data_IF_044312363452
#
_entry.id   IF_044312363452
#
_cell.length_a   1.000
_cell.length_b   1.000
_cell.length_c   1.000
_cell.angle_alpha   90.00
_cell.angle_beta   90.00
_cell.angle_gamma   90.00
#
_symmetry.space_group_name_H-M   'P 1'
#
loop_
_entity.id
_entity.type
_entity.pdbx_description
1 polymer ?
#
# COMPACT_ATOMS: atom_id res chain seq x y z
N UNK A 1 5.83 15.46 -26.61
CA UNK A 1 4.37 14.71 -25.96
C UNK A 1 4.96 14.16 -25.11
N UNK A 2 4.12 13.75 -23.90
CA UNK A 2 4.78 13.55 -22.55
C UNK A 2 4.31 11.74 -22.90
N UNK A 3 5.39 11.36 -22.74
CA UNK A 3 5.57 9.47 -22.84
C UNK A 3 4.22 8.81 -21.72
N UNK A 4 3.71 8.21 -21.77
CA UNK A 4 2.55 7.51 -20.84
C UNK A 4 2.85 5.67 -20.39
N UNK A 5 2.56 5.44 -19.11
CA UNK A 5 2.91 4.46 -18.61
C UNK A 5 1.25 3.84 -18.15
N UNK A 6 0.98 2.49 -18.76
CA UNK A 6 -0.41 2.52 -18.32
C UNK A 6 -0.66 1.65 -16.66
N UNK A 7 -1.08 1.78 -15.88
CA UNK A 7 -1.29 1.28 -14.52
C UNK A 7 -2.56 0.57 -14.38
N UNK A 8 -2.15 -0.44 -13.96
CA UNK A 8 -3.38 -1.16 -13.38
C UNK A 8 -3.06 -1.33 -11.76
N UNK A 9 -4.09 -0.74 -10.45
CA UNK A 9 -3.96 -0.45 -9.57
C UNK A 9 -5.12 -1.34 -8.36
N UNK A 10 -4.53 -1.90 -7.19
CA UNK A 10 -5.59 -2.26 -6.51
C UNK A 10 -5.94 -1.14 -5.48
N UNK A 11 -6.68 -1.07 -4.88
CA UNK A 11 -7.46 0.02 -3.59
C UNK A 11 -7.86 1.47 -3.93
N UNK A 12 -8.71 1.72 -2.87
CA UNK A 12 -9.79 3.03 -3.15
C UNK A 12 -8.09 4.00 -3.12
N UNK A 13 -7.20 3.93 -2.83
CA UNK A 13 -6.36 5.34 -2.69
C UNK A 13 -5.51 5.69 -4.11
N UNK A 14 -5.58 4.95 -4.94
CA UNK A 14 -5.72 5.25 -6.94
C UNK A 14 -7.07 6.04 -7.01
N UNK A 15 -8.06 6.60 -6.46
CA UNK A 15 -9.63 6.62 -7.22
C UNK A 15 -9.10 8.46 -6.82
N UNK A 16 -8.01 8.58 -5.57
CA UNK A 16 -7.77 10.01 -5.18
C UNK A 16 -6.02 10.29 -6.17
N UNK A 17 -6.05 9.90 -7.36
CA UNK A 17 -4.38 9.67 -7.96
C UNK A 17 -3.33 9.84 -7.10
N UNK A 18 -3.23 9.07 -5.76
CA UNK A 18 -2.07 9.43 -4.67
C UNK A 18 -0.97 8.15 -5.14
N UNK A 19 -1.50 7.04 -5.71
CA UNK A 19 -0.30 5.84 -6.65
C UNK A 19 0.38 6.23 -7.39
N UNK A 20 -0.25 7.35 -8.18
CA UNK A 20 0.33 7.74 -9.61
C UNK A 20 1.28 8.82 -9.07
N UNK A 21 0.81 9.41 -8.16
CA UNK A 21 1.61 10.58 -7.24
C UNK A 21 2.94 9.95 -6.38
N UNK A 22 2.62 8.64 -5.80
CA UNK A 22 4.04 7.58 -5.27
C UNK A 22 4.74 7.12 -6.31
N UNK A 23 4.17 6.75 -7.52
CA UNK A 23 5.00 6.14 -9.01
C UNK A 23 5.78 7.41 -9.74
N UNK A 24 5.23 8.89 -9.56
CA UNK A 24 5.88 9.95 -10.13
C UNK A 24 7.29 10.31 -9.11
N UNK A 25 7.35 9.83 -7.92
CA UNK A 25 8.29 9.41 -6.87
C UNK A 25 9.36 9.21 -7.42
N UNK A 26 9.15 7.86 -8.22
CA UNK A 26 9.96 6.69 -8.39
C UNK A 26 10.41 6.95 -10.05
N UNK A 27 9.55 7.49 -10.88
CA UNK A 27 10.66 8.49 -12.18
C UNK A 27 9.83 9.34 -12.54
N UNK A 28 9.70 10.38 -12.82
CA UNK A 28 8.45 11.72 -13.01
C UNK A 28 9.19 12.10 -14.41
N UNK A 29 9.38 10.98 -15.62
CA UNK A 29 9.74 11.17 -16.96
C UNK A 29 8.55 11.06 -17.48
N UNK A 30 7.16 10.08 -16.90
CA UNK A 30 6.40 9.80 -17.02
C UNK A 30 4.78 10.13 -16.43
N UNK A 31 4.06 10.00 -17.73
CA UNK A 31 2.56 10.29 -17.06
C UNK A 31 1.95 9.23 -16.90
N UNK A 32 2.04 9.05 -15.54
CA UNK A 32 0.74 7.47 -15.14
C UNK A 32 -0.71 7.37 -15.31
N UNK A 33 -1.06 6.97 -16.61
CA UNK A 33 -2.40 6.73 -16.73
C UNK A 33 -2.96 5.37 -16.10
N UNK A 34 -4.29 5.86 -15.18
CA UNK A 34 -4.98 4.51 -14.32
C UNK A 34 -5.85 4.09 -15.56
N UNK A 35 -6.26 3.08 -15.82
CA UNK A 35 -6.74 1.89 -16.06
C UNK A 35 -7.39 1.17 -15.72
N UNK A 36 -6.94 0.78 -14.40
CA UNK A 36 -7.65 0.35 -12.74
C UNK A 36 -7.06 0.70 -11.97
N UNK A 37 -7.77 1.31 -10.40
CA UNK A 37 -9.51 1.30 -10.67
C UNK A 37 -9.74 2.56 -11.93
N UNK A 38 -11.21 2.25 -13.09
CA UNK A 38 -11.26 3.22 -13.98
C UNK A 38 -12.22 4.18 -12.95
N UNK A 39 -12.27 5.32 -13.30
CA UNK A 39 -13.36 6.06 -13.21
C UNK A 39 -14.30 6.32 -13.65
N UNK A 40 -15.63 5.38 -13.40
CA UNK A 40 -16.87 6.08 -14.08
C UNK A 40 -17.45 7.32 -14.28
N UNK A 41 -17.18 8.75 -14.90
CA UNK A 41 -17.50 9.40 -15.76
C UNK A 41 -19.00 9.38 -14.78
N UNK A 42 -18.92 10.36 -13.84
CA UNK A 42 -20.32 10.83 -13.38
C UNK A 42 -20.77 12.22 -13.43
N UNK A 43 -21.79 12.35 -13.58
CA UNK A 43 -22.50 13.83 -13.43
C UNK A 43 -22.06 14.40 -11.84
N UNK A 44 -22.15 16.21 -12.37
CA UNK A 44 -21.76 16.73 -11.25
C UNK A 44 -22.99 16.37 -9.75
N UNK A 45 -22.59 16.24 -8.72
CA UNK A 45 -23.69 16.18 -7.52
C UNK A 45 -23.85 14.84 -6.85
N UNK A 46 -23.54 13.74 -7.54
CA UNK A 46 -23.60 12.76 -6.70
C UNK A 46 -22.34 11.90 -5.61
N UNK A 47 -22.79 10.94 -5.11
CA UNK A 47 -21.70 10.08 -4.19
C UNK A 47 -20.93 9.42 -5.26
N UNK A 48 -19.72 8.86 -4.70
CA UNK A 48 -19.28 8.54 -5.23
C UNK A 48 -19.04 7.04 -4.88
N UNK A 49 -19.85 6.68 -5.38
CA UNK A 49 -20.28 5.06 -5.06
C UNK A 49 -19.34 3.94 -6.49
N UNK A 50 -17.94 3.99 -5.96
CA UNK A 50 -17.52 2.97 -7.15
C UNK A 50 -17.79 0.94 -6.98
N UNK A 51 -18.21 0.90 -7.76
CA UNK A 51 -18.72 -0.56 -7.58
C UNK A 51 -17.83 -2.01 -7.20
N UNK A 52 -17.92 -2.38 -6.45
CA UNK A 52 -17.00 -2.94 -5.61
C UNK A 52 -16.24 -4.20 -6.71
N UNK A 53 -16.95 -4.56 -8.21
CA UNK A 53 -16.67 -5.36 -9.25
C UNK A 53 -15.13 -4.38 -9.85
N UNK A 54 -14.52 -3.51 -9.36
CA UNK A 54 -13.42 -2.27 -10.03
C UNK A 54 -12.96 -1.69 -8.95
N UNK A 55 -12.80 -2.53 -7.72
CA UNK A 55 -12.42 -1.49 -6.24
C UNK A 55 -11.90 -3.08 -5.43
N UNK A 56 -10.76 -2.94 -5.20
CA UNK A 56 -10.03 -3.64 -4.32
C UNK A 56 -9.92 -4.94 -4.96
N UNK A 57 -9.88 -5.23 -6.36
CA UNK A 57 -8.86 -6.42 -6.81
C UNK A 57 -7.68 -6.73 -6.64
N UNK A 58 -7.20 -7.80 -6.53
CA UNK A 58 -6.19 -8.04 -6.07
C UNK A 58 -5.99 -9.78 -6.38
N UNK A 59 -4.70 -10.28 -7.01
CA UNK A 59 -4.48 -11.61 -7.85
C UNK A 59 -5.17 -11.84 -8.97
N UNK A 60 -5.95 -12.81 -9.10
CA UNK A 60 -6.49 -13.47 -10.54
C UNK A 60 -7.38 -12.84 -10.68
N UNK A 61 -8.10 -12.31 -9.62
CA UNK A 61 -9.13 -11.02 -9.95
C UNK A 61 -8.76 -10.09 -10.59
N UNK A 62 -7.81 -9.40 -10.40
CA UNK A 62 -6.75 -7.96 -10.87
C UNK A 62 -6.35 -8.63 -12.10
N UNK A 63 -5.85 -9.87 -11.99
CA UNK A 63 -5.13 -9.87 -13.39
C UNK A 63 -6.51 -10.08 -14.21
N UNK A 64 -7.63 -11.09 -13.97
CA UNK A 64 -8.73 -11.65 -14.92
C UNK A 64 -9.00 -9.72 -15.62
N UNK A 65 -9.50 -8.82 -14.47
CA UNK A 65 -9.97 -7.39 -15.39
C UNK A 65 -8.76 -6.84 -15.96
N UNK A 66 -7.51 -6.65 -15.87
CA UNK A 66 -6.52 -6.69 -16.16
C UNK A 66 -6.96 -6.93 -17.73
N UNK A 67 -6.71 -8.35 -17.94
CA UNK A 67 -7.64 -8.90 -19.76
C UNK A 67 -8.21 -7.99 -20.19
N UNK A 68 -9.57 -8.48 -19.69
CA UNK A 68 -10.48 -7.30 -20.08
C UNK A 68 -10.73 -5.80 -20.51
N UNK A 69 -9.68 -5.39 -19.77
CA UNK A 69 -9.33 -4.07 -19.89
C UNK A 69 -8.30 -4.04 -21.27
N UNK A 70 -7.53 -4.51 -21.51
CA UNK A 70 -6.64 -4.96 -21.98
C UNK A 70 -7.79 -5.11 -23.48
N UNK A 71 -8.41 -6.08 -23.83
CA UNK A 71 -9.21 -6.26 -24.98
C UNK A 71 -9.83 -5.17 -25.12
N UNK A 72 -10.48 -4.32 -24.80
CA UNK A 72 -11.55 -3.12 -24.62
C UNK A 72 -10.66 -2.28 -25.04
N UNK A 73 -9.44 -1.82 -24.43
CA UNK A 73 -8.74 -0.12 -24.54
C UNK A 73 -7.27 -0.62 -25.16
N UNK A 74 -7.08 -1.67 -25.82
CA UNK A 74 -6.00 -2.02 -26.89
C UNK A 74 -5.35 -0.59 -27.43
N UNK A 75 -5.93 -0.13 -28.45
CA UNK A 75 -5.07 0.81 -29.21
C UNK A 75 -4.92 1.87 -28.14
N UNK A 76 -5.40 2.24 -27.40
CA UNK A 76 -4.70 3.65 -26.09
C UNK A 76 -3.46 3.07 -25.55
N UNK A 77 -3.41 1.67 -24.86
CA UNK A 77 -2.58 0.94 -24.27
C UNK A 77 -1.13 0.27 -24.94
N UNK A 78 -1.48 0.68 -26.40
CA UNK A 78 -0.98 0.41 -27.24
C UNK A 78 0.53 2.11 -27.54
N UNK A 79 -0.47 3.02 -27.44
CA UNK A 79 0.79 3.99 -27.24
C UNK A 79 1.55 4.37 -25.92
N UNK A 80 1.09 3.71 -24.99
CA UNK A 80 2.24 3.78 -23.78
C UNK A 80 3.50 3.11 -24.47
N UNK A 81 4.60 3.19 -23.27
CA UNK A 81 5.81 2.80 -23.15
C UNK A 81 5.79 1.51 -22.33
N UNK A 82 4.87 1.50 -21.18
CA UNK A 82 4.86 0.25 -20.18
C UNK A 82 4.00 0.23 -19.54
N UNK A 83 3.54 -1.39 -19.23
CA UNK A 83 2.40 -1.66 -18.15
C UNK A 83 2.99 -1.60 -16.77
N UNK A 84 2.48 -1.27 -15.86
CA UNK A 84 2.79 -1.27 -14.05
C UNK A 84 1.25 -2.06 -13.96
N UNK A 85 1.49 -3.32 -13.37
CA UNK A 85 0.08 -3.97 -12.21
C UNK A 85 0.63 -4.05 -10.55
N UNK A 86 -0.14 -3.18 -10.05
CA UNK A 86 0.29 -3.05 -8.67
C UNK A 86 -0.79 -4.15 -7.86
N UNK A 87 -0.32 -4.93 -6.95
CA UNK A 87 -0.89 -5.68 -6.00
C UNK A 87 -0.41 -6.16 -4.75
N UNK A 88 -1.53 -6.03 -3.68
CA UNK A 88 -1.25 -5.76 -2.25
C UNK A 88 -0.86 -7.32 -1.96
N UNK A 89 -0.97 -8.40 -3.12
CA UNK A 89 -0.57 -9.74 -2.98
C UNK A 89 -1.31 -10.57 -1.52
N UNK A 90 -1.48 -10.04 -0.72
CA UNK A 90 -2.30 -10.21 0.19
C UNK A 90 -1.34 -11.93 0.76
N UNK A 91 -0.24 -12.30 0.88
CA UNK A 91 0.53 -12.91 1.29
C UNK A 91 0.60 -14.36 0.03
N UNK A 92 -0.12 -13.88 -1.08
CA UNK A 92 0.22 -15.21 -1.78
C UNK A 92 1.13 -15.51 -2.22
N UNK A 93 2.27 -15.69 -2.53
CA UNK A 93 3.09 -16.11 -2.66
C UNK A 93 3.87 -17.21 -1.50
N UNK A 94 3.02 -16.88 -0.34
CA UNK A 94 3.60 -17.73 0.75
C UNK A 94 3.99 -19.22 0.29
N UNK A 95 5.08 -19.85 0.76
CA UNK A 95 5.94 -20.75 0.26
C UNK A 95 5.81 -21.28 -1.13
N UNK A 96 5.84 -20.35 -1.92
CA UNK A 96 6.32 -20.48 -3.62
C UNK A 96 8.17 -19.96 -3.14
N UNK A 97 8.20 -20.95 -4.31
CA UNK A 97 9.95 -21.05 -4.98
C UNK A 97 9.90 -19.26 -5.92
N UNK A 98 11.54 -19.31 -5.61
CA UNK A 98 11.18 -17.77 -6.28
C UNK A 98 11.28 -18.42 -7.99
N UNK A 99 11.25 -19.76 -8.65
CA UNK A 99 11.13 -19.82 -9.99
C UNK A 99 9.37 -20.19 -10.49
N UNK A 100 8.87 -20.37 -9.13
CA UNK A 100 7.29 -20.42 -9.10
C UNK A 100 6.45 -19.04 -9.63
N UNK A 101 7.24 -17.80 -8.82
CA UNK A 101 7.10 -16.46 -8.73
C UNK A 101 7.22 -16.28 -10.45
N UNK A 102 8.66 -15.95 -10.44
CA UNK A 102 8.87 -15.85 -11.69
C UNK A 102 8.02 -16.60 -13.03
N UNK A 103 8.08 -17.88 -13.09
CA UNK A 103 6.83 -18.82 -13.75
C UNK A 103 5.67 -17.91 -14.15
N UNK A 104 4.83 -17.59 -12.69
CA UNK A 104 3.74 -17.00 -12.66
C UNK A 104 3.57 -15.58 -13.26
N UNK A 105 4.93 -14.58 -13.02
CA UNK A 105 4.83 -13.44 -13.27
C UNK A 105 5.04 -13.44 -15.18
N UNK A 106 5.58 -14.50 -15.80
CA UNK A 106 5.81 -14.83 -17.36
C UNK A 106 5.04 -14.96 -18.11
N UNK A 107 3.84 -15.64 -16.99
CA UNK A 107 2.69 -16.21 -17.69
C UNK A 107 2.19 -15.02 -17.60
N UNK A 108 1.57 -13.96 -16.94
CA UNK A 108 0.97 -12.86 -17.02
C UNK A 108 1.79 -12.44 -18.15
N UNK A 109 3.00 -11.90 -18.35
CA UNK A 109 3.50 -10.88 -19.10
C UNK A 109 2.89 -11.58 -20.66
N UNK A 110 3.42 -12.97 -21.00
CA UNK A 110 3.12 -13.32 -22.30
C UNK A 110 1.72 -13.14 -22.53
N UNK A 111 0.70 -13.35 -21.83
CA UNK A 111 -1.12 -13.42 -21.67
C UNK A 111 -1.16 -11.70 -22.19
N UNK A 112 -0.61 -11.05 -21.57
CA UNK A 112 -0.75 -9.32 -21.59
C UNK A 112 -0.70 -9.03 -23.12
N UNK A 113 1.25 -9.47 -23.72
CA UNK A 113 1.74 -9.58 -24.93
C UNK A 113 0.80 -9.68 -25.96
N UNK A 114 0.48 -10.88 -25.98
CA UNK A 114 -0.79 -11.77 -26.78
C UNK A 114 -1.82 -10.87 -26.76
N UNK A 115 -2.78 -10.41 -25.67
CA UNK A 115 -4.02 -9.49 -26.19
C UNK A 115 -3.86 -8.47 -26.57
N UNK A 116 -2.71 -7.72 -26.53
CA UNK A 116 -2.21 -6.62 -27.00
C UNK A 116 -1.96 -6.78 -28.43
N UNK A 117 -0.81 -7.75 -28.68
CA UNK A 117 -0.53 -7.63 -30.31
C UNK A 117 0.99 -7.18 -30.27
N UNK A 118 1.39 -6.30 -28.82
CA UNK A 118 2.87 -5.40 -29.17
C UNK A 118 3.65 -6.33 -27.86
N UNK A 119 4.65 -6.38 -27.80
CA UNK A 119 6.03 -6.02 -26.58
C UNK A 119 6.01 -4.97 -26.06
N UNK A 120 5.24 -4.55 -24.77
CA UNK A 120 5.43 -4.10 -23.66
C UNK A 120 6.13 -4.65 -22.62
N UNK A 121 7.22 -3.79 -21.82
CA UNK A 121 7.07 -3.90 -20.32
C UNK A 121 6.10 -4.07 -19.61
N UNK A 122 6.18 -4.73 -18.77
CA UNK A 122 5.15 -4.77 -17.65
C UNK A 122 6.14 -4.95 -16.72
N UNK A 123 5.70 -3.95 -15.67
CA UNK A 123 6.41 -3.73 -13.83
C UNK A 123 5.47 -4.25 -13.30
N UNK A 124 5.52 -5.53 -12.39
CA UNK A 124 4.44 -5.65 -11.11
C UNK A 124 5.35 -4.87 -9.53
N UNK A 125 4.70 -4.02 -8.98
CA UNK A 125 4.60 -3.60 -7.94
C UNK A 125 3.90 -4.46 -6.64
N UNK A 126 4.77 -5.40 -6.35
CA UNK A 126 3.98 -5.99 -4.86
C UNK A 126 3.99 -4.86 -3.58
N UNK A 127 2.74 -4.57 -3.11
CA UNK A 127 2.57 -3.84 -1.90
C UNK A 127 2.64 -5.25 -0.81
N UNK A 128 3.52 -6.48 -0.15
CA UNK A 128 2.94 -7.26 0.25
C UNK A 128 3.68 -6.99 1.73
N UNK A 129 2.89 -7.91 2.71
CA UNK A 129 1.91 -8.39 2.20
C UNK A 129 0.46 -7.16 2.30
N UNK A 130 0.59 -6.28 2.43
CA UNK A 130 -0.34 -5.06 1.88
C UNK A 130 0.62 -3.73 2.10
N UNK A 131 0.11 -2.98 1.31
CA UNK A 131 0.14 -1.19 1.66
C UNK A 131 1.19 -0.76 2.86
N UNK A 132 0.55 -1.68 3.84
CA UNK A 132 0.75 -1.15 5.16
C UNK A 132 2.09 -1.32 5.64
N UNK A 133 2.61 -2.38 5.10
CA UNK A 133 4.26 -2.94 5.01
C UNK A 133 5.17 -1.82 4.78
N UNK A 134 4.64 -0.96 3.68
CA UNK A 134 5.22 0.18 3.14
C UNK A 134 5.42 1.55 4.08
N UNK A 135 3.87 1.33 4.30
CA UNK A 135 3.93 2.63 6.05
C UNK A 135 4.53 2.31 7.16
N UNK A 136 4.85 1.43 7.45
CA UNK A 136 5.91 0.92 8.88
C UNK A 136 7.52 0.69 8.01
N UNK A 137 7.67 0.44 6.82
CA UNK A 137 8.90 0.65 6.20
C UNK A 137 9.43 1.88 6.03
N UNK A 138 8.39 2.63 6.07
CA UNK A 138 9.17 4.26 5.88
C UNK A 138 7.86 4.80 6.86
N UNK A 139 8.58 4.66 8.44
CA UNK A 139 7.79 5.18 9.72
C UNK A 139 7.82 6.15 10.28
N UNK A 140 8.68 6.65 9.73
CA UNK A 140 8.72 8.55 9.83
C UNK A 140 8.32 8.97 8.79
N UNK A 141 7.66 9.13 7.36
CA UNK A 141 6.74 9.62 6.60
C UNK A 141 5.38 8.84 6.73
N UNK A 142 5.56 7.39 7.08
CA UNK A 142 3.90 6.93 7.00
C UNK A 142 3.23 6.99 8.34
N UNK A 143 3.17 6.48 9.70
CA UNK A 143 2.77 6.62 10.83
C UNK A 143 2.72 7.23 11.67
N UNK A 144 4.48 7.82 11.74
CA UNK A 144 5.06 9.05 12.61
C UNK A 144 4.61 10.04 12.12
N UNK A 145 4.40 10.50 10.85
CA UNK A 145 3.65 11.61 10.10
C UNK A 145 2.12 11.55 10.62
N UNK A 146 1.47 10.71 10.30
CA UNK A 146 0.36 10.90 10.80
C UNK A 146 -0.50 11.00 11.84
N UNK A 147 0.39 10.16 13.03
CA UNK A 147 0.09 10.64 14.52
C UNK A 147 0.94 11.60 15.43
N UNK A 148 1.79 12.38 14.91
CA UNK A 148 2.02 13.74 15.07
C UNK A 148 2.04 14.79 14.20
N UNK A 149 0.91 14.65 13.51
CA UNK A 149 0.34 16.05 12.79
C UNK A 149 -0.99 16.28 13.83
N UNK A 150 -1.33 17.47 13.95
CA UNK A 150 -2.67 18.29 14.73
C UNK A 150 -3.43 18.04 13.76
N UNK A 151 -3.42 17.95 12.83
CA UNK A 151 -4.34 17.91 11.17
C UNK A 151 -5.39 16.73 11.70
N UNK A 152 -4.83 15.30 12.04
CA UNK A 152 -5.39 14.73 12.30
C UNK A 152 -5.82 13.55 13.56
N UNK A 153 -4.86 14.35 14.40
CA UNK A 153 -4.66 14.39 16.24
C UNK A 153 -4.76 15.60 16.71
N UNK A 154 -6.56 15.96 16.36
CA UNK A 154 -6.48 17.11 16.99
C UNK A 154 -6.72 17.33 18.28
N UNK A 155 -7.12 16.14 19.27
CA UNK A 155 -7.16 15.84 20.68
C UNK A 155 -6.22 15.79 21.27
N UNK A 156 -5.34 16.00 20.97
CA UNK A 156 -4.15 15.35 22.28
C UNK A 156 -2.71 16.25 21.62
N UNK A 157 -2.08 16.94 22.70
CA UNK A 157 -1.01 17.72 22.29
C UNK A 157 0.20 17.35 21.56
N UNK A 158 1.45 17.91 21.24
CA UNK A 158 2.35 17.26 20.46
C UNK A 158 3.19 16.41 21.43
N UNK A 159 3.49 16.46 22.70
CA UNK A 159 3.95 15.59 23.62
C UNK A 159 3.47 14.46 23.64
N UNK A 160 1.96 14.63 24.15
CA UNK A 160 1.13 13.31 23.81
C UNK A 160 1.07 12.35 22.55
N UNK A 161 1.32 12.99 21.56
CA UNK A 161 0.86 12.32 20.11
C UNK A 161 2.15 12.11 19.78
N UNK A 162 3.73 12.51 20.00
CA UNK A 162 4.90 11.82 20.29
C UNK A 162 5.54 10.65 21.27
N UNK A 163 4.54 10.68 22.20
CA UNK A 163 5.01 9.31 23.38
C UNK A 163 4.36 8.70 22.98
N UNK A 164 2.80 8.83 22.29
CA UNK A 164 1.89 7.78 21.60
C UNK A 164 2.80 6.73 20.69
N UNK A 165 3.08 7.50 19.65
CA UNK A 165 3.36 7.15 18.53
C UNK A 165 5.02 6.06 18.57
N UNK A 166 5.51 6.70 19.46
CA UNK A 166 6.99 6.20 19.76
C UNK A 166 6.19 4.61 21.11
N UNK A 167 5.49 4.42 21.42
CA UNK A 167 5.07 3.63 21.79
C UNK A 167 4.37 2.34 20.95
N UNK A 168 3.71 2.92 20.16
CA UNK A 168 2.78 2.47 18.68
C UNK A 168 4.14 1.72 18.34
N UNK A 169 5.12 2.16 17.61
CA UNK A 169 6.40 1.76 16.86
C UNK A 169 6.91 0.48 17.88
N UNK A 170 6.85 0.40 19.32
CA UNK A 170 7.81 -0.46 19.97
C UNK A 170 6.46 -2.01 20.04
N UNK A 171 5.30 -1.26 19.79
CA UNK A 171 4.21 -2.07 20.00
C UNK A 171 3.93 -3.05 18.79
N UNK A 172 4.25 -2.80 17.42
CA UNK A 172 4.00 -2.75 16.59
C UNK A 172 5.31 -3.98 16.38
N UNK A 173 6.58 -3.69 16.66
CA UNK A 173 7.48 -4.14 16.34
C UNK A 173 7.69 -5.70 17.17
N UNK A 174 7.68 -5.51 18.75
CA UNK A 174 7.60 -6.55 19.30
C UNK A 174 6.38 -7.72 19.55
N UNK A 175 5.38 -7.17 19.02
CA UNK A 175 3.85 -8.04 19.57
C UNK A 175 3.40 -7.99 18.20
N UNK A 176 3.23 -7.63 17.36
CA UNK A 176 2.65 -7.73 15.82
C UNK A 176 3.78 -8.22 14.93
N UNK A 177 4.73 -7.90 14.32
CA UNK A 177 5.77 -8.00 13.42
C UNK A 177 6.99 -8.97 14.00
N UNK A 178 7.43 -9.16 15.57
CA UNK A 178 7.69 -10.10 16.02
C UNK A 178 9.34 -10.02 15.39
N UNK A 179 9.44 -11.39 14.75
CA UNK A 179 10.72 -11.69 13.87
C UNK A 179 10.49 -11.09 12.52
N UNK A 180 9.64 -10.43 11.77
CA UNK A 180 9.14 -10.11 10.73
C UNK A 180 9.91 -8.34 9.94
N UNK A 181 10.67 -7.97 11.13
CA UNK A 181 11.06 -6.20 11.36
C UNK A 181 12.12 -6.12 10.13
N UNK A 182 12.54 -7.27 9.90
CA UNK A 182 13.82 -6.76 8.97
C UNK A 182 13.00 -7.46 7.32
N UNK A 183 12.49 -8.24 7.50
CA UNK A 183 11.60 -8.63 6.42
C UNK A 183 10.10 -8.72 6.49
N UNK A 184 9.30 -7.95 6.73
CA UNK A 184 7.98 -7.21 6.60
C UNK A 184 7.24 -8.30 5.11
N UNK A 185 7.78 -8.19 3.92
CA UNK A 185 6.95 -8.60 2.94
C UNK A 185 6.87 -10.05 3.24
N UNK A 186 7.29 -10.70 4.09
CA UNK A 186 7.24 -12.19 4.45
C UNK A 186 6.08 -12.64 5.82
N UNK A 187 6.08 -11.29 6.06
CA UNK A 187 4.39 -11.19 7.07
C UNK A 187 3.31 -11.81 6.57
N UNK A 188 2.55 -12.80 7.63
CA UNK A 188 1.30 -12.42 7.41
C UNK A 188 0.63 -14.23 8.07
N UNK A 189 1.41 -15.12 7.63
CA UNK A 189 1.29 -16.42 7.72
C UNK A 189 1.46 -17.20 9.31
N UNK A 190 0.69 -17.60 9.92
CA UNK A 190 1.03 -18.02 11.17
C UNK A 190 0.47 -19.67 11.85
N UNK A 191 0.70 -20.69 11.42
CA UNK A 191 0.07 -21.65 11.66
C UNK A 191 -1.32 -21.93 10.66
N UNK A 192 -0.49 -21.31 9.60
CA UNK A 192 -0.72 -21.69 7.97
C UNK A 192 -1.98 -20.65 7.93
N UNK A 193 -2.53 -19.84 8.82
CA UNK A 193 -3.60 -19.04 8.84
C UNK A 193 -2.99 -17.60 8.39
N UNK A 194 -3.63 -16.99 7.45
CA UNK A 194 -3.45 -15.39 6.95
C UNK A 194 -3.58 -14.84 7.98
N UNK A 195 -3.18 -13.58 8.40
CA UNK A 195 -3.54 -13.02 9.65
C UNK A 195 -2.96 -11.72 8.68
N UNK A 196 -4.13 -10.58 8.49
CA UNK A 196 -4.41 -9.40 7.56
C UNK A 196 -3.27 -8.70 8.70
N UNK A 197 -2.20 -7.90 8.11
CA UNK A 197 -1.54 -6.55 8.72
C UNK A 197 -2.27 -5.58 9.05
N UNK A 198 -3.27 -5.02 8.16
CA UNK A 198 -4.25 -4.11 8.42
C UNK A 198 -5.22 -3.93 9.93
N UNK A 199 -5.27 -5.30 9.45
CA UNK A 199 -6.18 -5.55 10.77
C UNK A 199 -5.54 -4.80 12.44
N UNK A 200 -4.49 -6.26 12.40
CA UNK A 200 -3.52 -6.21 13.51
C UNK A 200 -3.07 -4.48 13.76
N UNK A 201 -2.45 -3.81 12.73
CA UNK A 201 -2.62 -2.55 12.96
C UNK A 201 -3.84 -1.70 13.68
N UNK A 202 -5.06 -1.63 13.00
CA UNK A 202 -5.71 -1.08 13.15
C UNK A 202 -6.33 -1.38 14.62
N UNK A 203 -6.30 -2.77 15.23
CA UNK A 203 -6.46 -3.42 16.57
C UNK A 203 -5.61 -2.49 17.69
N UNK A 204 -4.61 -2.53 17.52
CA UNK A 204 -3.30 -2.39 17.88
C UNK A 204 -3.27 -0.81 18.04
N UNK A 205 -3.64 0.06 17.31
CA UNK A 205 -3.59 1.47 17.35
C UNK A 205 -5.23 1.75 17.85
N UNK A 206 -6.22 1.53 17.85
CA UNK A 206 -7.02 1.77 18.29
C UNK A 206 -8.01 0.83 20.05
N UNK A 207 -6.81 0.19 20.37
CA UNK A 207 -6.96 -0.57 22.16
C UNK A 207 -5.82 -0.86 22.21
N UNK A 208 -4.94 -2.02 21.72
CA UNK A 208 -3.84 -2.54 22.65
C UNK A 208 -2.61 -1.83 22.95
N UNK A 209 -2.36 -0.75 21.91
CA UNK A 209 -1.19 0.57 22.20
C UNK A 209 -1.44 1.11 23.55
N UNK A 210 -2.94 1.30 23.87
CA UNK A 210 -3.75 2.25 24.63
C UNK A 210 -3.45 1.29 26.10
N UNK A 211 -3.63 0.33 25.96
CA UNK A 211 -3.71 -0.72 27.38
C UNK A 211 -2.13 -1.05 28.00
N UNK A 212 -1.52 -1.33 26.76
CA UNK A 212 0.04 -1.51 27.07
C UNK A 212 0.89 0.21 27.54
N UNK A 213 0.13 1.09 27.05
CA UNK A 213 0.77 2.25 27.30
C UNK A 213 0.18 2.46 29.28
N UNK A 214 -0.89 2.32 29.29
CA UNK A 214 -1.80 2.75 30.55
C UNK A 214 -1.06 1.44 32.02
N UNK A 215 0.14 0.47 31.08
CA UNK A 215 0.53 -0.11 32.28
C UNK A 215 2.07 0.36 32.96
N UNK A 216 2.08 0.95 31.71
CA UNK A 216 3.69 1.79 32.36
C UNK A 216 3.78 2.79 33.46
N UNK A 217 4.12 2.07 34.95
CA UNK A 217 4.29 2.22 36.02
C UNK A 217 4.50 3.87 36.62
N UNK A 218 5.31 4.25 35.01
CA UNK A 218 5.96 5.57 36.05
C UNK A 218 5.76 6.53 34.82
N UNK A 219 4.62 6.80 34.34
CA UNK A 219 4.07 7.91 33.54
C UNK A 219 3.12 8.84 34.01
N UNK A 220 3.15 10.03 34.12
CA UNK A 220 2.50 10.84 33.89
C UNK A 220 0.85 10.67 33.82
N UNK A 221 0.11 10.08 34.68
CA UNK A 221 -1.59 9.79 34.94
C UNK A 221 -2.21 10.36 33.56
N UNK A 222 -2.25 11.69 33.66
CA UNK A 222 -3.50 12.46 32.59
C UNK A 222 -3.12 12.50 31.26
N UNK A 223 -1.83 12.38 31.22
CA UNK A 223 -0.97 12.25 29.64
C UNK A 223 -1.80 10.74 28.68
N UNK A 224 -1.35 9.77 30.46
CA UNK A 224 -1.47 8.21 29.59
C UNK A 224 -3.41 8.36 29.59
N UNK A 225 -3.83 8.81 30.56
CA UNK A 225 -5.45 9.16 30.40
C UNK A 225 -6.19 9.78 28.92
N UNK A 226 -5.43 10.88 28.58
CA UNK A 226 -5.56 11.56 27.28
C UNK A 226 -5.71 10.68 26.32
N UNK A 227 -4.49 10.08 26.40
CA UNK A 227 -3.99 9.14 25.55
C UNK A 227 -5.06 8.10 25.12
N UNK A 228 -5.44 7.48 25.82
CA UNK A 228 -6.30 6.20 26.35
C UNK A 228 -7.89 6.45 25.71
N UNK A 229 -7.59 7.65 26.22
CA UNK A 229 -9.42 8.42 25.93
C UNK A 229 -9.20 9.01 24.22
N UNK A 230 -8.65 9.47 23.76
CA UNK A 230 -8.45 9.84 22.39
C UNK A 230 -9.26 9.20 21.27
N UNK A 231 -10.41 9.92 20.58
CA UNK A 231 -10.83 9.25 19.61
C UNK A 231 -10.35 9.35 18.17
N UNK A 232 -8.97 10.22 17.83
CA UNK A 232 -8.39 10.62 16.98
C UNK A 232 -7.24 9.26 16.60
N UNK A 233 -7.55 8.56 17.73
CA UNK A 233 -6.40 7.81 17.72
C UNK A 233 -6.94 6.26 17.29
N UNK A 234 -7.61 5.80 15.52
CA UNK A 234 -7.90 5.26 15.19
C UNK A 234 -6.86 4.86 13.67
N UNK A 235 -6.94 3.64 13.05
CA UNK A 235 -6.63 3.81 11.48
C UNK A 235 -7.41 3.53 10.27
N UNK A 236 -7.94 4.52 9.32
CA UNK A 236 -8.69 3.69 8.25
C UNK A 236 -7.70 3.62 7.05
N UNK A 237 -7.55 2.80 6.44
CA UNK A 237 -7.55 2.34 5.08
C UNK A 237 -7.55 4.23 4.03
N UNK A 238 -8.93 3.94 3.81
CA UNK A 238 -9.25 4.87 3.59
C UNK A 238 -9.10 6.29 3.48
N UNK A 239 -9.17 6.94 4.98
CA UNK A 239 -9.12 8.34 5.40
C UNK A 239 -7.43 8.76 4.99
N UNK A 240 -7.02 7.57 6.05
CA UNK A 240 -5.35 7.62 6.15
C UNK A 240 -4.48 7.28 4.93
N UNK A 241 -5.02 6.02 4.49
CA UNK A 241 -4.22 5.40 3.54
C UNK A 241 -3.21 6.57 2.32
N UNK A 242 -4.32 7.31 1.75
CA UNK A 242 -3.60 8.28 0.85
C UNK A 242 -2.57 9.53 1.41
N UNK A 243 -2.99 9.60 2.63
CA UNK A 243 -2.10 10.75 3.32
C UNK A 243 -1.00 9.62 3.32
N UNK A 244 -0.70 9.03 4.02
CA UNK A 244 0.83 8.42 4.27
C UNK A 244 1.55 7.89 2.92
N UNK A 245 0.33 7.62 1.66
CA UNK A 245 1.32 7.23 0.14
C UNK A 245 1.80 8.09 -0.09
N UNK A 246 1.14 9.32 -0.24
CA UNK A 246 1.88 10.61 -0.44
C UNK A 246 3.03 11.33 0.02
N UNK A 247 3.18 10.92 1.17
CA UNK A 247 4.48 11.01 2.00
C UNK A 247 5.67 9.99 2.33
N UNK A 248 5.21 8.75 1.88
CA UNK A 248 6.43 8.06 1.94
C UNK A 248 7.36 8.03 0.91
N UNK A 249 9.00 8.06 0.89
CA UNK A 249 9.70 7.92 -0.18
C UNK A 249 9.94 6.38 -0.69
N UNK A 250 10.06 6.19 -1.85
CA UNK A 250 10.17 5.21 -2.20
C UNK A 250 11.21 4.36 -2.36
N UNK A 251 12.50 5.25 -1.87
CA UNK A 251 13.90 5.07 -1.82
C UNK A 251 14.06 4.07 -0.35
N UNK A 252 13.33 4.51 0.62
CA UNK A 252 12.98 4.24 2.27
C UNK A 252 12.70 2.84 1.68
N UNK A 253 11.53 2.60 1.17
CA UNK A 253 10.72 1.59 1.33
C UNK A 253 11.62 0.24 0.62
N UNK A 254 12.15 0.18 -0.71
CA UNK A 254 13.05 0.14 -1.50
C UNK A 254 14.12 -0.43 -0.94
N UNK A 255 14.55 -0.18 0.33
CA UNK A 255 15.86 -0.35 1.22
C UNK A 255 15.47 -1.53 2.19
N UNK A 256 14.09 -1.43 2.75
CA UNK A 256 13.40 -2.30 3.48
C UNK A 256 12.76 -3.73 3.17
N UNK A 257 11.99 -3.29 1.89
CA UNK A 257 11.17 -3.95 1.25
C UNK A 257 11.79 -4.66 0.12
N UNK A 258 12.77 -5.48 0.32
CA UNK A 258 13.71 -5.83 -0.95
C UNK A 258 13.25 -7.58 -1.39
N UNK A 259 12.26 -8.13 -0.92
CA UNK A 259 11.73 -9.41 -1.76
C UNK A 259 10.95 -9.49 -2.60
N UNK A 260 10.15 -8.12 -2.47
CA UNK A 260 8.76 -7.98 -4.30
C UNK A 260 9.07 -6.80 -4.39
N UNK A 261 8.93 -5.36 -3.45
CA UNK A 261 8.87 -3.79 -4.09
C UNK A 261 10.10 -3.35 -5.15
N UNK A 262 11.53 -4.42 -4.42
CA UNK A 262 12.73 -3.21 -4.42
C UNK A 262 12.92 -3.41 -6.19
N UNK A 263 12.79 -4.88 -6.32
CA UNK A 263 13.16 -5.41 -7.81
C UNK A 263 12.45 -4.27 -8.99
N UNK A 264 11.14 -4.34 -8.84
CA UNK A 264 10.48 -3.54 -9.59
C UNK A 264 10.52 -1.97 -9.41
N UNK A 265 10.71 -1.54 -8.73
CA UNK A 265 11.06 -0.41 -7.98
C UNK A 265 12.66 0.48 -8.84
N UNK A 266 13.51 -0.73 -9.13
CA UNK A 266 14.63 -0.55 -9.57
C UNK A 266 14.67 -0.36 -10.96
N UNK A 267 13.87 -1.46 -11.51
CA UNK A 267 13.95 -1.63 -13.04
C UNK A 267 12.92 -0.34 -13.28
N UNK A 268 11.78 0.46 -12.85
CA UNK A 268 10.67 1.79 -12.84
C UNK A 268 11.91 3.04 -12.86
N UNK A 269 12.73 2.77 -11.89
CA UNK A 269 13.46 4.30 -11.54
C UNK A 269 14.75 4.40 -12.82
N UNK A 270 14.96 3.13 -13.67
CA UNK A 270 15.82 3.39 -14.61
C UNK A 270 15.02 3.25 -15.39
N UNK A 271 13.89 2.78 -16.00
CA UNK A 271 13.55 3.13 -17.66
C UNK A 271 13.16 4.66 -17.74
#
# INVERSE_FOLDING_TARGET
>A
MVERIACFLTCGYTESGTMQAFLRKINSSYEYKQFLPNKIRKKKGTEKIIADNINGLTGEKLIAKVYDILKNHSNEIKECKAIIIEDDLDGRFNGWSGEKIKKYKRDIIFEIQENIGIRLPVFFIYASPEIESWFIADWKNGYKYLYTSSEFVEDLELNERKFFVNHLKKYINKHILRGYQDNIEHYGFFNDEYIKLSDKIKEAIEFDCKEYISHISKLNHEMVQKICNSKKLYYSKKYHGSIMLKNIDPDIVASKCTCYFQESYLQLKQF
#
